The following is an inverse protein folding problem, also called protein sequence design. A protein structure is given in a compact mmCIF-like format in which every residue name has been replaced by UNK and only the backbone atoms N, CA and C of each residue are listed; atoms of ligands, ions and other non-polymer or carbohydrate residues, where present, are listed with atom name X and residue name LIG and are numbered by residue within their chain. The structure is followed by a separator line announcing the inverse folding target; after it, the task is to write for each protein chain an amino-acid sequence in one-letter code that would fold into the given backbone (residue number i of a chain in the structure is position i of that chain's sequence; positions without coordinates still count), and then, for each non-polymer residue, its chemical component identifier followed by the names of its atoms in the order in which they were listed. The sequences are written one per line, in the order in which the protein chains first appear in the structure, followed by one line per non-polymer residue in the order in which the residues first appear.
data_IF_534545303547
#
_entry.id   IF_534545303547
#
_cell.length_a   1.000
_cell.length_b   1.000
_cell.length_c   1.000
_cell.angle_alpha   90.00
_cell.angle_beta   90.00
_cell.angle_gamma   90.00
#
_symmetry.space_group_name_H-M   'P 1'
#
loop_
_entity.id
_entity.type
_entity.pdbx_description
1 polymer ?
#
# COMPACT_ATOMS: atom_id res chain seq x y z
N UNK A 1 -9.58 -18.09 25.01
CA UNK A 1 -9.91 -19.08 24.01
C UNK A 1 -10.92 -18.40 23.31
N UNK A 2 -10.29 -16.96 22.59
CA UNK A 2 -10.57 -16.21 21.18
C UNK A 2 -9.80 -16.39 20.50
N UNK A 3 -9.76 -17.59 19.46
CA UNK A 3 -9.48 -17.70 17.92
C UNK A 3 -9.77 -16.22 17.42
N UNK A 4 -8.67 -15.40 17.08
CA UNK A 4 -8.96 -14.89 15.75
C UNK A 4 -8.57 -15.10 14.58
N UNK A 5 -8.92 -15.42 12.98
CA UNK A 5 -8.60 -16.12 12.07
C UNK A 5 -7.39 -15.38 11.52
N UNK A 6 -7.35 -16.64 11.40
CA UNK A 6 -5.46 -16.46 10.17
C UNK A 6 -6.05 -15.70 9.28
N UNK A 7 -5.76 -14.72 8.93
CA UNK A 7 -5.52 -14.18 7.69
C UNK A 7 -3.97 -14.70 6.80
N UNK A 8 -4.47 -15.52 5.99
CA UNK A 8 -3.53 -15.97 5.24
C UNK A 8 -2.92 -15.03 4.81
N UNK A 9 -1.32 -15.57 4.63
CA UNK A 9 -0.24 -14.68 4.74
C UNK A 9 -0.22 -14.00 3.03
N UNK A 10 -0.62 -13.46 2.45
CA UNK A 10 -0.17 -13.18 0.79
C UNK A 10 1.22 -13.36 0.68
N UNK A 11 1.29 -13.88 -0.49
CA UNK A 11 3.18 -14.75 -0.91
C UNK A 11 3.81 -13.89 -0.19
N UNK A 12 4.92 -14.20 0.64
CA UNK A 12 6.14 -13.14 1.34
C UNK A 12 6.74 -13.05 -0.18
N UNK A 13 6.60 -11.31 -0.03
CA UNK A 13 7.45 -10.73 -1.29
C UNK A 13 8.90 -11.59 -1.56
N UNK A 14 9.42 -11.69 -2.67
CA UNK A 14 10.77 -12.17 -3.34
C UNK A 14 11.52 -11.53 -2.07
N UNK A 15 12.50 -12.34 -1.77
CA UNK A 15 13.48 -11.53 -0.47
C UNK A 15 14.22 -10.19 -1.31
N UNK A 16 14.26 -9.03 -1.24
CA UNK A 16 14.12 -8.19 -1.93
C UNK A 16 13.65 -6.72 -2.57
N UNK A 17 11.88 -7.18 -2.72
CA UNK A 17 11.04 -6.62 -3.11
C UNK A 17 10.53 -5.21 -1.28
N UNK A 18 10.28 -4.82 -1.61
CA UNK A 18 9.66 -3.69 0.04
C UNK A 18 8.32 -3.49 -0.70
N UNK A 19 7.35 -4.30 0.40
CA UNK A 19 5.59 -4.11 -0.03
C UNK A 19 5.30 -3.26 0.65
N UNK A 20 4.74 -2.12 0.26
CA UNK A 20 3.20 -1.06 1.13
C UNK A 20 2.39 -1.35 0.86
N UNK A 21 1.48 -1.52 1.88
CA UNK A 21 0.32 -2.11 2.86
C UNK A 21 -0.26 -1.05 3.06
N UNK A 22 -1.96 -0.85 3.45
CA UNK A 22 -2.80 -0.57 3.77
C UNK A 22 -2.50 -0.40 5.18
N UNK A 23 -2.53 0.51 5.97
CA UNK A 23 -2.27 0.77 7.72
C UNK A 23 -3.58 0.64 8.17
N UNK A 24 -4.91 0.76 7.55
CA UNK A 24 -6.44 0.95 7.62
C UNK A 24 -7.08 0.96 7.01
N UNK A 25 -8.40 -0.31 6.95
CA UNK A 25 -9.64 0.23 5.87
C UNK A 25 -10.03 1.50 5.34
N UNK A 26 -10.04 1.42 3.94
CA UNK A 26 -10.57 2.46 3.22
C UNK A 26 -10.63 2.58 2.13
N UNK A 27 -10.74 3.78 1.57
CA UNK A 27 -11.08 4.12 0.02
C UNK A 27 -9.54 4.24 -0.56
N UNK A 28 -9.41 3.90 -2.07
CA UNK A 28 -8.03 4.76 -2.91
C UNK A 28 -8.51 6.35 -3.19
N UNK A 29 -8.60 7.07 -2.76
CA UNK A 29 -8.83 8.29 -2.99
C UNK A 29 -8.26 9.14 -4.49
N UNK A 30 -6.68 8.44 -4.36
CA UNK A 30 -5.80 9.02 -5.33
C UNK A 30 -4.30 8.31 -5.48
N UNK A 31 -4.38 8.02 -6.76
CA UNK A 31 -2.70 7.04 -6.86
C UNK A 31 -1.87 8.61 -7.62
N UNK A 32 -0.66 8.65 -6.32
CA UNK A 32 0.23 9.54 -6.65
C UNK A 32 1.33 9.03 -7.79
N UNK A 33 1.47 7.64 -7.79
CA UNK A 33 2.90 7.13 -8.70
C UNK A 33 2.22 5.98 -9.51
N UNK A 34 3.00 5.90 -10.46
CA UNK A 34 3.49 4.81 -11.12
C UNK A 34 4.32 3.90 -11.28
N UNK A 35 4.03 3.15 -12.22
CA UNK A 35 5.19 1.71 -12.20
C UNK A 35 6.28 2.20 -13.02
N UNK A 36 7.65 2.07 -12.78
CA UNK A 36 8.68 3.06 -12.88
C UNK A 36 9.46 4.01 -12.16
N UNK A 37 7.93 4.81 -11.95
CA UNK A 37 9.06 5.71 -11.17
C UNK A 37 9.95 5.69 -10.16
N UNK A 38 10.37 6.80 -9.74
CA UNK A 38 11.55 6.92 -8.68
C UNK A 38 11.20 7.51 -7.23
N UNK A 39 10.77 7.18 -6.15
CA UNK A 39 10.33 7.32 -4.83
C UNK A 39 11.26 7.84 -3.82
N UNK A 40 11.05 8.58 -2.92
CA UNK A 40 12.18 8.78 -2.00
C UNK A 40 11.64 8.58 -0.59
N UNK A 41 12.27 8.20 0.61
CA UNK A 41 11.70 7.52 1.77
C UNK A 41 10.82 8.74 2.60
N UNK A 42 9.25 8.79 2.50
CA UNK A 42 8.38 9.75 3.15
C UNK A 42 7.85 10.09 2.00
N UNK A 43 8.09 9.70 0.43
CA UNK A 43 7.57 10.59 -0.75
C UNK A 43 6.23 9.93 -0.36
N UNK A 44 5.08 10.65 -0.73
CA UNK A 44 3.21 10.01 -0.67
C UNK A 44 3.42 8.86 -2.01
N UNK A 45 2.79 7.93 -1.95
CA UNK A 45 2.41 6.94 -3.02
C UNK A 45 1.17 7.03 -3.23
N UNK A 46 0.10 7.24 -2.37
CA UNK A 46 -1.70 7.65 -2.31
C UNK A 46 -2.01 7.73 -1.29
N UNK A 47 -3.08 8.37 -1.55
CA UNK A 47 -4.04 8.74 -0.94
C UNK A 47 -4.94 8.22 -0.34
N UNK A 48 -5.42 7.47 0.93
CA UNK A 48 -6.13 6.81 1.11
C UNK A 48 -7.32 7.88 2.09
N UNK A 49 -8.39 7.41 1.65
CA UNK A 49 -9.55 7.88 1.80
C UNK A 49 -10.69 7.28 3.64
N UNK A 50 -10.40 7.39 4.70
CA UNK A 50 -11.27 6.61 5.54
C UNK A 50 -12.01 6.99 6.55
N UNK A 51 -13.04 7.16 6.85
CA UNK A 51 -14.08 7.93 7.98
C UNK A 51 -14.11 9.29 7.94
N UNK A 52 -14.03 9.58 6.32
CA UNK A 52 -14.14 11.02 5.67
C UNK A 52 -12.61 12.16 5.68
N UNK A 53 -11.23 11.08 6.34
CA UNK A 53 -10.36 12.26 6.39
C UNK A 53 -9.61 11.13 5.36
N UNK A 54 -8.84 12.10 5.01
CA UNK A 54 -7.62 11.72 3.68
C UNK A 54 -5.96 11.18 4.72
N UNK A 55 -5.52 9.90 4.07
CA UNK A 55 -4.10 9.74 4.91
C UNK A 55 -3.34 9.42 3.96
N UNK A 56 -2.27 10.32 3.63
CA UNK A 56 -1.07 9.62 2.85
C UNK A 56 -0.28 8.36 3.03
N UNK A 57 -0.18 7.47 2.28
CA UNK A 57 0.82 6.44 2.48
C UNK A 57 1.80 6.61 1.47
N UNK A 58 2.68 6.88 2.64
CA UNK A 58 3.93 7.23 2.03
C UNK A 58 4.83 6.11 2.21
N UNK A 59 5.89 6.25 1.32
CA UNK A 59 7.04 5.12 0.63
C UNK A 59 7.99 4.99 2.09
N UNK A 60 8.35 3.78 2.73
CA UNK A 60 8.97 3.19 3.76
C UNK A 60 10.55 3.13 3.69
N UNK A 61 10.79 3.49 2.48
CA UNK A 61 12.15 3.76 1.75
C UNK A 61 12.61 4.53 0.22
N UNK A 62 13.83 4.73 0.10
CA UNK A 62 14.01 5.35 -1.26
C UNK A 62 14.07 3.81 -2.35
N UNK A 63 13.22 4.22 -3.04
CA UNK A 63 13.35 3.04 -4.13
C UNK A 63 12.68 3.15 -5.77
N UNK A 64 12.39 2.19 -6.30
CA UNK A 64 11.62 2.56 -7.36
C UNK A 64 10.33 1.60 -7.36
N UNK A 65 8.99 1.95 -8.19
CA UNK A 65 7.68 1.65 -7.64
C UNK A 65 7.80 0.50 -8.94
N UNK A 66 7.80 -1.01 -8.68
CA UNK A 66 7.89 -2.17 -9.32
C UNK A 66 6.82 -2.47 -9.92
N UNK A 67 5.46 -2.07 -8.40
CA UNK A 67 3.80 -2.53 -9.60
C UNK A 67 3.24 -1.84 -8.31
N UNK A 68 1.83 -1.07 -8.90
CA UNK A 68 0.98 -0.43 -8.22
C UNK A 68 -0.40 -1.45 -8.60
N UNK A 69 -0.54 -2.18 -7.26
CA UNK A 69 -1.95 -3.24 -6.99
C UNK A 69 -3.64 -2.30 -7.24
N UNK A 70 -3.37 -1.58 -7.05
CA UNK A 70 -4.54 -0.90 -6.60
C UNK A 70 -4.84 0.69 -7.90
N UNK A 71 -6.27 0.45 -7.34
CA UNK A 71 -6.87 1.89 -8.83
C UNK A 71 -7.37 3.00 -7.98
N UNK A 72 -7.65 4.05 -8.41
CA UNK A 72 -8.47 5.28 -7.48
C UNK A 72 -10.03 4.80 -7.58
N UNK A 73 -10.42 5.00 -6.49
CA UNK A 73 -11.87 4.25 -5.99
C UNK A 73 -11.97 2.80 -5.21
N UNK A 74 -10.91 2.08 -5.69
CA UNK A 74 -10.51 0.98 -4.99
C UNK A 74 -10.79 1.36 -3.47
N UNK A 75 -11.89 -0.08 -2.61
CA UNK A 75 -11.46 -0.32 -1.59
C UNK A 75 -10.62 -1.31 -0.94
N UNK A 76 -10.14 -0.82 0.23
CA UNK A 76 -9.11 -1.72 0.53
C UNK A 76 -9.17 -1.96 1.80
N UNK A 77 -8.69 -3.30 2.26
CA UNK A 77 -8.56 -3.35 3.95
C UNK A 77 -7.10 -3.15 4.28
N UNK A 78 -6.68 -3.17 5.82
CA UNK A 78 -6.01 -3.26 6.62
C UNK A 78 -4.70 -4.33 5.94
N UNK A 79 -3.60 -4.23 5.97
CA UNK A 79 -2.79 -5.49 5.30
C UNK A 79 -3.02 -5.85 4.01
N UNK A 80 -4.21 -5.05 3.04
CA UNK A 80 -3.70 -4.96 1.74
C UNK A 80 -3.07 -4.80 0.67
N UNK A 81 -2.32 -5.11 0.14
CA UNK A 81 -1.04 -4.17 -0.71
C UNK A 81 -1.33 -3.33 -1.70
N UNK A 82 -0.68 -2.20 -1.81
CA UNK A 82 -1.08 -1.10 -2.42
C UNK A 82 0.01 -0.95 -3.48
N UNK A 83 0.89 -0.62 -3.01
CA UNK A 83 2.44 -0.67 -3.89
C UNK A 83 3.78 -1.88 -3.43
N UNK A 84 4.33 -2.22 -4.52
CA UNK A 84 5.37 -3.14 -4.51
C UNK A 84 6.66 -2.38 -4.98
N UNK A 85 7.71 -1.54 -4.07
CA UNK A 85 9.11 -1.03 -4.45
C UNK A 85 10.16 -2.04 -4.33
N UNK A 86 11.01 -1.61 -5.68
CA UNK A 86 12.27 -2.90 -5.61
C UNK A 86 13.23 -1.62 -5.34
#
# INVERSE_FOLDING_TARGET
KKEEPKKEAAPAAPAGAQTVEAPMPGNIWKVLVKEGDPVEEGQALIILEAMKMENEISAPAAGTVANVHVEEGASVDSGDVLVSLS
#
